data_IF_949252228442
#
_entry.id   IF_949252228442
#
_cell.length_a   1.000
_cell.length_b   1.000
_cell.length_c   1.000
_cell.angle_alpha   90.00
_cell.angle_beta   90.00
_cell.angle_gamma   90.00
#
_symmetry.space_group_name_H-M   'P 1'
#
loop_
_entity.id
_entity.type
_entity.pdbx_description
1 polymer ?
#
# COMPACT_ATOMS: atom_id res chain seq x y z
N UNK A 1 -4.86 -15.94 4.76
CA UNK A 1 -4.10 -15.33 4.16
C UNK A 1 -5.79 -13.94 3.89
N UNK A 2 -5.17 -12.82 4.12
CA UNK A 2 -6.47 -11.58 4.10
C UNK A 2 -5.78 -10.90 3.12
N UNK A 3 -7.33 -10.64 2.07
CA UNK A 3 -7.16 -9.53 1.01
C UNK A 3 -7.84 -8.30 1.28
N UNK A 4 -7.65 -7.09 0.87
CA UNK A 4 -8.22 -6.07 0.85
C UNK A 4 -8.46 -5.73 -0.72
N UNK A 5 -9.88 -5.65 -1.38
CA UNK A 5 -10.15 -5.42 -2.63
C UNK A 5 -10.32 -3.62 -2.62
N UNK A 6 -10.49 -2.88 -4.08
CA UNK A 6 -10.95 -1.73 -4.25
C UNK A 6 -10.21 -0.71 -3.43
N UNK A 7 -9.04 -0.60 -3.36
CA UNK A 7 -8.19 0.24 -2.39
C UNK A 7 -7.54 1.07 -3.80
N UNK A 8 -7.53 2.69 -3.30
CA UNK A 8 -6.87 3.17 -3.82
C UNK A 8 -6.17 4.53 -4.05
N UNK A 9 -5.13 4.65 -4.77
CA UNK A 9 -3.57 5.46 -4.12
C UNK A 9 -4.49 6.91 -4.25
N UNK A 10 -4.29 7.69 -2.50
CA UNK A 10 -4.22 8.84 -2.36
C UNK A 10 -3.09 9.45 -2.25
N UNK A 11 -2.01 8.98 -1.77
CA UNK A 11 -0.60 9.60 -1.53
C UNK A 11 0.26 8.48 -2.18
N UNK A 12 1.58 9.54 -2.40
CA UNK A 12 2.56 8.91 -3.03
C UNK A 12 3.53 9.67 -2.11
N UNK A 13 4.88 9.44 -1.77
CA UNK A 13 6.03 9.86 -0.96
C UNK A 13 7.04 9.59 -0.84
N UNK A 14 8.02 9.84 -1.78
CA UNK A 14 9.65 9.70 -1.96
C UNK A 14 10.13 9.78 -1.05
N UNK A 15 11.16 9.02 0.09
CA UNK A 15 11.86 8.98 1.34
C UNK A 15 13.23 8.72 1.41
N UNK A 16 14.42 9.02 0.94
CA UNK A 16 15.58 8.09 1.10
C UNK A 16 15.36 6.70 -0.26
N UNK A 17 15.54 5.95 0.29
CA UNK A 17 15.89 4.14 -0.76
C UNK A 17 14.10 4.27 -1.17
N UNK A 18 13.17 4.62 0.11
CA UNK A 18 11.90 4.45 0.25
C UNK A 18 10.76 4.71 -0.40
N UNK A 19 9.67 4.64 -1.32
CA UNK A 19 8.26 5.22 -1.02
C UNK A 19 7.12 5.11 -0.28
N UNK A 20 6.55 5.41 0.56
CA UNK A 20 5.22 5.44 1.00
C UNK A 20 3.92 5.51 0.42
N UNK A 21 3.33 4.86 0.28
CA UNK A 21 1.82 4.69 -0.72
C UNK A 21 0.89 4.72 0.44
N UNK A 22 -0.01 5.45 0.30
CA UNK A 22 -1.13 5.43 0.96
C UNK A 22 -2.67 5.16 0.12
N UNK A 23 -3.05 4.23 0.61
CA UNK A 23 -4.39 3.96 0.23
C UNK A 23 -5.46 3.95 0.73
N UNK A 24 -6.71 4.58 0.37
CA UNK A 24 -8.01 4.27 0.76
C UNK A 24 -8.66 3.11 0.60
N UNK A 25 -9.02 2.25 1.38
CA UNK A 25 -10.23 0.98 1.55
C UNK A 25 -10.82 1.51 2.27
N UNK A 26 -12.31 1.64 1.84
CA UNK A 26 -13.21 1.62 2.77
C UNK A 26 -13.47 2.98 3.12
N UNK A 27 -13.58 2.73 4.53
CA UNK A 27 -13.73 3.63 5.32
C UNK A 27 -12.28 3.56 6.70
N UNK A 28 -11.26 3.52 5.84
CA UNK A 28 -9.61 3.29 6.17
C UNK A 28 -9.16 3.37 5.10
N UNK A 29 -7.37 4.37 6.20
CA UNK A 29 -6.61 4.77 5.50
C UNK A 29 -5.48 3.64 5.81
N UNK A 30 -4.66 2.90 4.48
CA UNK A 30 -3.19 2.07 5.20
C UNK A 30 -2.27 2.97 4.40
N UNK A 31 -1.04 2.88 4.70
CA UNK A 31 0.23 3.21 4.62
C UNK A 31 1.53 1.95 4.16
N UNK A 32 1.96 1.92 3.26
CA UNK A 32 3.04 0.73 3.32
C UNK A 32 4.34 1.41 2.23
N UNK A 33 5.23 0.75 2.96
CA UNK A 33 6.67 1.23 1.69
C UNK A 33 7.09 0.35 1.21
N UNK A 34 7.62 0.73 0.03
CA UNK A 34 7.96 -0.10 -1.19
C UNK A 34 9.87 0.37 -1.57
N UNK A 35 10.67 -0.86 -2.13
CA UNK A 35 11.62 0.19 -2.11
C UNK A 35 11.48 0.90 -3.37
N UNK A 36 12.48 1.83 -3.56
CA UNK A 36 12.40 3.02 -4.82
C UNK A 36 12.42 2.36 -5.85
N UNK A 37 13.16 1.17 -6.21
CA UNK A 37 13.48 0.50 -7.50
C UNK A 37 12.69 -0.63 -7.83
N UNK A 38 11.60 -0.91 -7.03
CA UNK A 38 10.43 -1.59 -7.28
C UNK A 38 9.75 -1.06 -7.41
N UNK A 39 9.26 0.06 -6.51
CA UNK A 39 8.49 1.02 -6.97
C UNK A 39 7.93 1.35 -9.02
N UNK A 40 9.67 2.37 -8.90
CA UNK A 40 9.58 2.11 -10.70
C UNK A 40 9.42 1.32 -11.38
N UNK A 41 9.51 -0.04 -11.19
CA UNK A 41 9.04 -1.08 -11.81
C UNK A 41 7.44 -1.74 -12.23
N UNK A 42 6.58 -1.11 -11.22
CA UNK A 42 5.43 -1.15 -11.17
C UNK A 42 4.84 0.38 -11.49
N UNK A 43 5.30 0.99 -11.95
CA UNK A 43 4.47 2.29 -12.41
C UNK A 43 3.18 2.82 -11.61
N UNK A 44 3.35 2.55 -10.92
CA UNK A 44 1.99 2.91 -9.49
C UNK A 44 1.97 4.32 -9.55
N UNK A 45 0.79 4.84 -9.67
CA UNK A 45 -0.05 5.91 -10.22
C UNK A 45 -1.20 6.18 -8.82
N UNK A 46 -1.14 7.67 -8.25
CA UNK A 46 -2.09 8.38 -7.92
C UNK A 46 -3.38 7.89 -8.53
N UNK A 47 -4.62 7.38 -7.52
CA UNK A 47 -5.93 6.96 -8.23
C UNK A 47 -6.16 5.55 -8.58
N UNK A 48 -5.20 5.35 -8.69
CA UNK A 48 -5.12 3.77 -9.27
C UNK A 48 -5.09 3.03 -8.30
N UNK A 49 -6.38 1.81 -8.56
CA UNK A 49 -6.67 1.23 -7.98
C UNK A 49 -5.89 -0.59 -8.00
N UNK A 50 -6.05 -0.85 -6.67
CA UNK A 50 -5.05 -1.91 -5.80
C UNK A 50 -5.56 -2.94 -5.50
N UNK A 51 -5.56 -4.04 -5.51
CA UNK A 51 -6.03 -5.17 -4.41
C UNK A 51 -4.30 -5.41 -3.52
N UNK A 52 -5.16 -5.43 -2.38
CA UNK A 52 -3.83 -6.04 -1.39
C UNK A 52 -4.00 -7.07 -0.47
N UNK A 53 -2.67 -7.76 -1.00
CA UNK A 53 -2.43 -9.42 0.11
C UNK A 53 -1.70 -8.82 0.92
N UNK A 54 -1.97 -9.63 2.20
CA UNK A 54 -1.37 -9.53 3.80
C UNK A 54 -1.16 -10.99 4.11
N UNK A 55 0.24 -11.48 4.24
CA UNK A 55 0.24 -12.41 5.04
C UNK A 55 0.48 -12.42 6.58
N UNK A 56 -0.90 -13.42 6.63
CA UNK A 56 -1.27 -13.47 8.00
C UNK A 56 -0.74 -13.64 9.24
N UNK A 57 0.18 -14.01 8.99
CA UNK A 57 1.69 -14.26 10.04
C UNK A 57 2.10 -12.84 10.25
N UNK A 58 1.80 -11.56 9.24
CA UNK A 58 2.48 -10.50 9.34
C UNK A 58 1.36 -9.33 10.04
N UNK A 59 0.31 -9.90 10.57
CA UNK A 59 -1.06 -9.06 11.24
C UNK A 59 -0.67 -9.44 13.13
N UNK A 60 -0.50 -7.84 13.12
CA UNK A 60 -0.68 -8.08 15.06
C UNK A 60 -2.26 -7.58 15.10
N UNK A 61 -2.98 -7.91 16.29
CA UNK A 61 -4.14 -7.75 16.46
C UNK A 61 -3.96 -7.12 17.75
N UNK A 62 -4.46 -5.85 18.19
CA UNK A 62 -4.25 -5.27 19.09
C UNK A 62 -5.10 -5.05 20.38
N UNK A 63 -5.09 -5.73 21.53
CA UNK A 63 -6.81 -6.05 22.38
C UNK A 63 -7.12 -4.84 22.55
#
# INVERSE_FOLDING_TARGET
DFILEKCYIIALRSRKSDVFIRVSCMDKILEFALEKQEFLRFDLKLYEELSLYFYEDAICFLN
#
